data_IF_219621017182
#
_entry.id   IF_219621017182
#
_cell.length_a   1.000
_cell.length_b   1.000
_cell.length_c   1.000
_cell.angle_alpha   90.00
_cell.angle_beta   90.00
_cell.angle_gamma   90.00
#
_symmetry.space_group_name_H-M   'P 1'
#
loop_
_entity.id
_entity.type
_entity.pdbx_description
1 polymer ?
#
# COMPACT_ATOMS: atom_id res chain seq x y z
N UNK A 1 9.40 2.70 -4.38
CA UNK A 1 8.69 1.65 -3.63
C UNK A 1 9.73 1.16 -3.11
N UNK A 2 9.89 0.23 -1.82
CA UNK A 2 10.49 -1.18 -1.32
C UNK A 2 9.58 -2.15 -1.73
N UNK A 3 9.89 -3.48 -2.15
CA UNK A 3 9.64 -4.65 -2.83
C UNK A 3 9.44 -5.50 -1.29
N UNK A 4 8.22 -6.12 -0.15
CA UNK A 4 8.28 -6.31 1.43
C UNK A 4 7.76 -7.55 0.69
N UNK A 5 8.62 -8.65 1.61
CA UNK A 5 8.13 -10.20 1.90
C UNK A 5 7.01 -9.83 3.22
N UNK A 6 6.69 -11.29 3.28
CA UNK A 6 5.83 -11.54 4.56
C UNK A 6 5.83 -11.06 5.84
N UNK A 7 7.18 -11.30 6.06
CA UNK A 7 8.08 -10.99 7.43
C UNK A 7 8.40 -9.29 7.50
N UNK A 8 8.89 -8.76 6.42
CA UNK A 8 8.72 -7.94 7.28
C UNK A 8 7.83 -6.71 6.86
N UNK A 9 6.25 -7.42 6.11
CA UNK A 9 5.58 -6.70 6.34
C UNK A 9 4.92 -6.39 8.35
N UNK A 10 4.57 -8.16 8.81
CA UNK A 10 4.49 -8.23 9.67
C UNK A 10 5.12 -7.42 10.92
N UNK A 11 6.93 -7.43 10.59
CA UNK A 11 7.58 -6.30 11.61
C UNK A 11 7.07 -5.07 11.28
N UNK A 12 6.80 -4.50 10.68
CA UNK A 12 5.74 -3.28 10.39
C UNK A 12 4.89 -3.24 11.04
N UNK A 13 3.72 -3.93 10.76
CA UNK A 13 2.77 -4.40 11.67
C UNK A 13 2.77 -4.56 13.56
N UNK A 14 3.96 -5.04 13.71
CA UNK A 14 4.59 -5.02 14.86
C UNK A 14 5.07 -4.02 15.47
N UNK A 15 5.38 -3.09 14.63
CA UNK A 15 6.09 -1.48 15.00
C UNK A 15 5.09 -0.53 14.93
N UNK A 16 3.40 -1.06 14.70
CA UNK A 16 2.80 -0.07 15.38
C UNK A 16 2.89 1.20 13.68
N UNK A 17 3.82 0.94 12.55
CA UNK A 17 3.99 1.91 11.59
C UNK A 17 3.65 1.94 10.85
N UNK A 18 2.86 3.60 10.41
CA UNK A 18 2.12 3.90 9.18
C UNK A 18 2.44 3.98 7.87
N UNK A 19 1.91 2.80 6.78
CA UNK A 19 2.20 2.66 5.47
C UNK A 19 1.02 2.15 4.37
N UNK A 20 1.49 3.01 3.42
CA UNK A 20 1.06 2.09 2.26
C UNK A 20 1.35 0.61 1.68
N UNK A 21 0.79 -0.62 1.53
CA UNK A 21 0.84 -1.59 0.72
C UNK A 21 0.17 -1.73 -0.72
N UNK A 22 0.97 -1.78 -1.86
CA UNK A 22 0.62 -2.10 -2.97
C UNK A 22 0.50 -3.58 -2.84
N UNK A 23 -0.28 -4.64 -3.11
CA UNK A 23 -0.38 -5.63 -3.61
C UNK A 23 -0.91 -5.58 -5.07
N UNK A 24 0.09 -6.81 -6.04
CA UNK A 24 0.73 -6.77 -6.97
C UNK A 24 0.74 -8.28 -7.57
N UNK A 25 0.29 -8.52 -8.71
CA UNK A 25 1.50 -9.65 -9.59
C UNK A 25 2.03 -9.51 -11.26
N UNK A 26 3.13 -9.73 -10.78
CA UNK A 26 3.80 -10.03 -12.08
C UNK A 26 3.09 -9.85 -13.24
N UNK A 27 3.44 -8.72 -14.87
CA UNK A 27 2.52 -8.80 -15.72
C UNK A 27 0.75 -8.49 -15.95
N UNK A 28 0.88 -7.84 -14.94
CA UNK A 28 -0.58 -6.94 -14.46
C UNK A 28 -0.39 -5.66 -15.54
N UNK A 29 -0.99 -5.21 -16.57
CA UNK A 29 -0.97 -4.12 -16.98
C UNK A 29 -1.79 -2.89 -15.70
N UNK A 30 -2.68 -3.06 -15.53
CA UNK A 30 -3.28 -1.87 -14.13
C UNK A 30 -2.42 -2.39 -13.06
N UNK A 31 -1.21 -3.05 -12.69
CA UNK A 31 -0.53 -2.85 -11.19
C UNK A 31 0.66 -1.69 -11.99
N UNK A 32 1.01 -1.85 -12.54
CA UNK A 32 1.78 -0.82 -13.33
C UNK A 32 1.83 0.51 -13.58
N UNK A 33 0.36 0.48 -13.65
CA UNK A 33 -0.63 2.00 -13.79
C UNK A 33 -0.19 2.32 -12.21
N UNK A 34 -1.12 1.46 -11.37
CA UNK A 34 -0.61 1.61 -9.76
C UNK A 34 0.29 1.75 -9.67
N UNK A 35 1.35 1.46 -10.02
CA UNK A 35 2.84 1.96 -9.08
C UNK A 35 3.41 3.14 -9.20
N UNK A 36 3.13 3.67 -10.69
CA UNK A 36 3.12 4.94 -11.40
C UNK A 36 2.71 5.99 -10.42
N UNK A 37 1.22 5.59 -10.11
CA UNK A 37 0.46 7.07 -9.48
C UNK A 37 0.89 7.07 -8.37
N UNK A 38 1.51 5.90 -7.64
CA UNK A 38 1.87 5.86 -6.10
C UNK A 38 3.32 6.44 -5.97
N UNK A 39 3.99 6.24 -7.02
CA UNK A 39 5.00 6.85 -7.07
C UNK A 39 5.26 8.27 -7.27
N UNK A 40 4.32 8.70 -8.01
CA UNK A 40 4.34 10.44 -8.02
C UNK A 40 3.89 10.65 -6.57
N UNK A 41 2.78 9.67 -5.80
CA UNK A 41 2.74 10.20 -4.16
C UNK A 41 3.64 10.11 -3.61
N UNK A 42 4.38 9.42 -3.43
CA UNK A 42 5.70 9.05 -2.84
C UNK A 42 6.44 10.54 -3.05
N UNK A 43 6.80 11.39 -4.14
CA UNK A 43 7.56 11.98 -4.50
C UNK A 43 6.82 13.21 -4.04
N UNK A 44 5.39 13.14 -3.85
CA UNK A 44 4.54 14.76 -3.83
C UNK A 44 4.76 14.40 -1.80
N UNK A 45 4.49 13.94 -1.41
CA UNK A 45 4.37 13.25 0.04
C UNK A 45 6.07 13.55 0.81
N UNK A 46 6.96 13.65 -0.19
CA UNK A 46 8.64 13.70 -0.24
C UNK A 46 8.86 12.70 1.11
N UNK A 47 8.26 11.64 0.77
CA UNK A 47 8.72 10.49 1.38
C UNK A 47 7.71 10.25 3.09
N UNK A 48 6.93 11.33 3.31
CA UNK A 48 6.44 11.21 4.57
C UNK A 48 5.76 9.92 4.85
N UNK A 49 4.97 9.58 4.40
CA UNK A 49 4.06 8.01 4.41
C UNK A 49 4.65 6.95 3.35
N UNK A 50 5.54 5.88 3.88
CA UNK A 50 6.20 5.06 3.42
C UNK A 50 5.24 3.86 2.31
N UNK A 51 5.39 4.45 1.26
CA UNK A 51 4.50 3.16 0.03
C UNK A 51 5.48 2.30 -0.70
N UNK A 52 4.95 0.99 0.02
CA UNK A 52 5.49 -0.37 -0.59
C UNK A 52 4.70 -1.08 -0.92
N UNK A 53 5.31 -1.85 -2.03
CA UNK A 53 4.89 -3.28 -2.83
C UNK A 53 5.07 -4.99 -2.21
N UNK A 54 3.50 -5.51 -2.73
CA UNK A 54 4.45 -6.78 -2.20
C UNK A 54 3.79 -7.97 -3.65
N UNK A 55 4.74 -8.48 -3.86
CA UNK A 55 3.68 -9.90 -4.93
C UNK A 55 2.76 -10.86 -4.11
N UNK A 56 1.77 -10.75 -4.21
CA UNK A 56 0.52 -11.51 -3.48
C UNK A 56 0.71 -13.26 -4.20
N UNK A 57 1.20 -13.16 -5.78
CA UNK A 57 1.68 -14.98 -5.61
C UNK A 57 3.35 -15.11 -4.70
N UNK A 58 3.71 -14.54 -3.96
CA UNK A 58 4.76 -15.49 -3.09
C UNK A 58 4.47 -15.34 -2.00
N UNK A 59 2.74 -15.21 -1.88
CA UNK A 59 2.48 -15.10 -0.28
C UNK A 59 0.63 -15.34 -0.01
N UNK A 60 0.44 -16.62 -0.85
CA UNK A 60 -1.09 -17.34 -0.73
C UNK A 60 -1.83 -17.41 0.35
N UNK A 61 -0.99 -17.70 1.18
CA UNK A 61 -1.61 -17.65 2.65
C UNK A 61 -1.96 -16.31 3.12
N UNK A 62 -1.62 -15.59 2.71
CA UNK A 62 -2.03 -13.68 2.84
C UNK A 62 -3.07 -13.63 2.43
N UNK A 63 -2.88 -13.95 0.54
CA UNK A 63 -4.21 -13.50 -0.01
C UNK A 63 -5.37 -14.24 0.39
N UNK A 64 -5.63 -15.26 1.39
CA UNK A 64 -6.53 -15.94 1.59
C UNK A 64 -7.14 -15.16 2.91
N UNK A 65 -6.07 -14.96 3.87
CA UNK A 65 -6.51 -14.39 4.94
C UNK A 65 -6.33 -13.01 5.06
N UNK A 66 -6.36 -12.36 4.10
CA UNK A 66 -6.34 -11.01 4.35
C UNK A 66 -7.80 -10.83 3.05
N UNK A 67 -8.41 -12.21 2.46
CA UNK A 67 -9.45 -12.03 1.35
C UNK A 67 -8.97 -10.76 0.22
N UNK A 68 -8.06 -11.48 0.01
CA UNK A 68 -7.59 -9.75 -1.16
C UNK A 68 -8.33 -10.66 -2.78
N UNK A 69 -9.73 -9.91 -3.10
CA UNK A 69 -10.38 -10.25 -4.11
C UNK A 69 -9.79 -9.79 -5.47
N UNK A 70 -9.14 -9.13 -5.95
CA UNK A 70 -8.18 -8.98 -6.93
C UNK A 70 -6.89 -7.65 -6.98
N UNK A 71 -6.04 -7.84 -8.14
CA UNK A 71 -5.16 -6.89 -8.19
C UNK A 71 -5.12 -6.00 -9.18
N UNK A 72 -4.60 -4.84 -8.91
CA UNK A 72 -3.94 -4.24 -7.67
C UNK A 72 -4.78 -3.84 -6.52
N UNK A 73 -4.64 -4.28 -5.52
CA UNK A 73 -4.97 -3.50 -4.41
C UNK A 73 -4.15 -2.73 -3.57
N UNK A 74 -4.48 -1.08 -2.74
CA UNK A 74 -3.93 -0.80 -2.14
C UNK A 74 -4.61 -1.08 -0.59
N UNK A 75 -3.99 -1.25 0.50
CA UNK A 75 -3.57 -1.73 1.83
C UNK A 75 -3.16 -0.37 2.44
N UNK A 76 -3.80 0.24 3.42
CA UNK A 76 -3.36 1.35 4.15
C UNK A 76 -3.02 0.52 5.85
N UNK A 77 -1.71 0.80 6.29
CA UNK A 77 -2.00 0.04 7.40
C UNK A 77 -1.59 1.75 8.41
N UNK A 78 -2.18 1.54 9.69
CA UNK A 78 -1.74 2.35 10.91
C UNK A 78 -2.13 1.79 11.97
N UNK A 79 -1.56 1.77 13.33
CA UNK A 79 -1.18 1.63 14.67
C UNK A 79 -1.42 -0.37 14.49
N UNK A 80 -0.78 -0.66 13.48
CA UNK A 80 -0.58 -2.19 13.67
C UNK A 80 -1.46 -3.01 12.74
N UNK A 81 -2.65 -1.75 12.57
CA UNK A 81 -4.04 -2.76 11.72
C UNK A 81 -4.49 -2.07 10.33
N UNK A 82 -4.93 -3.13 9.68
CA UNK A 82 -5.46 -2.22 8.09
C UNK A 82 -6.61 -1.49 8.59
N UNK A 83 -6.49 -0.41 7.62
CA UNK A 83 -7.20 0.48 8.56
C UNK A 83 -8.17 1.13 7.00
N UNK A 84 -7.60 1.10 5.60
CA UNK A 84 -8.02 1.05 4.40
C UNK A 84 -7.93 0.31 3.34
N UNK A 85 -8.65 -0.06 2.47
CA UNK A 85 -8.50 -1.04 1.29
C UNK A 85 -9.30 -0.03 -0.14
N UNK A 86 -8.48 -0.32 -1.00
CA UNK A 86 -8.71 0.20 -2.33
C UNK A 86 -8.56 -0.81 -3.44
N UNK A 87 -9.46 -1.32 -4.34
CA UNK A 87 -9.49 -2.04 -5.55
C UNK A 87 -9.43 -1.09 -6.65
N UNK A 88 -9.97 0.03 -6.63
CA UNK A 88 -10.43 1.22 -7.65
C UNK A 88 -9.14 2.61 -7.51
N UNK A 89 -7.93 2.51 -8.02
CA UNK A 89 -6.95 3.13 -7.77
C UNK A 89 -7.37 4.34 -8.99
N UNK A 90 -8.24 5.36 -8.82
CA UNK A 90 -9.04 6.48 -10.37
C UNK A 90 -7.59 7.59 -10.90
N UNK A 91 -7.45 7.99 -9.79
CA UNK A 91 -6.54 9.10 -10.14
C UNK A 91 -5.01 9.47 -9.35
N UNK A 92 -4.23 10.28 -9.43
CA UNK A 92 -3.44 10.81 -8.60
C UNK A 92 -4.02 11.55 -7.50
N UNK A 93 -4.33 12.37 -8.10
CA UNK A 93 -4.83 13.13 -6.94
C UNK A 93 -6.00 12.64 -6.18
N UNK A 94 -7.06 11.41 -6.38
CA UNK A 94 -7.74 11.04 -5.93
C UNK A 94 -7.01 10.50 -4.88
N UNK A 95 -6.11 9.54 -4.87
CA UNK A 95 -4.96 8.60 -4.02
C UNK A 95 -4.24 9.43 -2.89
N UNK A 96 -3.89 10.74 -3.34
CA UNK A 96 -3.02 11.94 -2.77
C UNK A 96 -3.90 12.11 -1.74
N UNK A 97 -5.54 12.69 -1.96
CA UNK A 97 -6.20 12.91 -0.66
C UNK A 97 -6.87 12.01 0.38
N UNK A 98 -6.70 10.37 -0.44
CA UNK A 98 -6.85 9.46 0.18
C UNK A 98 -5.93 9.34 1.55
N UNK A 99 -4.94 9.58 1.22
CA UNK A 99 -4.04 8.89 1.69
C UNK A 99 -2.83 10.10 2.59
N UNK A 100 -3.29 11.21 2.53
CA UNK A 100 -2.79 12.49 2.96
C UNK A 100 -2.90 12.82 4.67
N UNK A 101 -3.91 11.88 5.07
CA UNK A 101 -4.42 11.82 6.68
C UNK A 101 -3.21 10.90 7.32
N UNK A 102 -2.62 10.36 6.61
CA UNK A 102 -1.83 9.08 7.15
C UNK A 102 -0.49 9.52 7.20
N UNK A 103 0.10 11.16 6.85
CA UNK A 103 1.20 11.49 7.32
C UNK A 103 1.12 13.46 7.75
N UNK A 104 -0.06 13.56 7.54
CA UNK A 104 -0.07 14.91 7.86
C UNK A 104 -0.91 15.34 9.49
N UNK A 105 -1.57 14.09 9.90
CA UNK A 105 -2.04 13.95 11.20
C UNK A 105 -1.41 13.26 12.46
N UNK A 106 0.11 12.73 12.07
CA UNK A 106 0.66 12.71 13.27
C UNK A 106 1.58 13.23 13.52
N UNK A 107 1.67 15.08 13.16
CA UNK A 107 2.14 16.17 13.34
C UNK A 107 0.77 17.32 15.18
N UNK A 108 0.16 16.54 15.52
CA UNK A 108 -0.47 16.80 16.19
C UNK A 108 0.25 16.83 17.72
#
# INVERSE_FOLDING_TARGET
MRLLNREEIRHKQARQETFALLLFTPFCGTCKLAERMLQIIMELSAGQLAICRANINTMPDVAQSWQVQSVPCLLVFSQGREVKRFYALQSVDYLYQQLRPYWENENG
#
